data_IF_962273444489
#
_entry.id   IF_962273444489
#
_cell.length_a   1.000
_cell.length_b   1.000
_cell.length_c   1.000
_cell.angle_alpha   90.00
_cell.angle_beta   90.00
_cell.angle_gamma   90.00
#
_symmetry.space_group_name_H-M   'P 1'
#
loop_
_entity.id
_entity.type
_entity.pdbx_description
1 polymer ?
#
# COMPACT_ATOMS: atom_id res chain seq x y z
N UNK A 1 0.99 -3.78 -2.78
CA UNK A 1 -0.47 -4.07 -2.87
C UNK A 1 -0.54 -4.06 -1.06
N UNK A 2 0.51 -4.71 -0.08
CA UNK A 2 0.59 -4.47 1.55
C UNK A 2 0.53 -3.52 2.15
N UNK A 3 1.20 -2.50 1.58
CA UNK A 3 1.51 -1.05 2.01
C UNK A 3 0.00 -0.40 1.68
N UNK A 4 -0.62 -1.02 0.93
CA UNK A 4 -1.92 -0.05 0.68
C UNK A 4 -1.89 1.48 0.09
N UNK A 5 -0.98 1.59 -0.77
CA UNK A 5 -0.35 2.89 -1.43
C UNK A 5 -0.82 3.04 -2.34
N UNK A 6 -1.25 4.35 -2.74
CA UNK A 6 -2.41 5.53 -3.47
C UNK A 6 -1.27 5.21 -4.98
N UNK A 7 -2.13 4.83 -5.90
CA UNK A 7 -0.95 4.82 -7.41
C UNK A 7 0.17 6.28 -7.54
N UNK A 8 -0.47 7.00 -7.11
CA UNK A 8 0.20 8.72 -7.49
C UNK A 8 1.33 8.61 -6.32
N UNK A 9 1.14 7.81 -4.74
CA UNK A 9 2.36 7.66 -3.84
C UNK A 9 3.27 6.66 -4.26
N UNK A 10 3.10 5.48 -4.77
CA UNK A 10 3.73 4.78 -5.69
C UNK A 10 4.75 5.08 -6.67
N UNK A 11 3.99 5.89 -7.53
CA UNK A 11 4.97 6.68 -8.52
C UNK A 11 5.97 7.86 -7.79
N UNK A 12 5.76 8.62 -6.91
CA UNK A 12 6.65 9.49 -6.33
C UNK A 12 7.49 8.66 -5.63
N UNK A 13 7.36 7.56 -5.13
CA UNK A 13 7.83 6.80 -3.82
C UNK A 13 9.60 7.22 -4.68
N UNK A 14 10.35 7.87 -3.26
CA UNK A 14 12.02 7.84 -3.58
C UNK A 14 12.60 7.26 -2.47
N UNK A 15 13.79 7.22 -2.33
CA UNK A 15 14.52 6.37 -1.69
C UNK A 15 15.07 7.16 -0.34
N UNK A 16 14.31 8.71 -0.09
CA UNK A 16 14.60 9.13 0.85
C UNK A 16 13.33 9.16 1.76
N UNK A 17 12.20 8.47 1.29
CA UNK A 17 11.11 8.15 2.30
C UNK A 17 11.12 6.99 2.63
N UNK A 18 12.19 6.25 2.88
CA UNK A 18 12.32 5.10 3.33
C UNK A 18 13.21 5.11 4.53
N UNK A 19 13.02 4.73 5.61
CA UNK A 19 13.32 5.36 6.87
C UNK A 19 12.84 4.33 7.78
N UNK A 20 14.01 4.39 9.47
CA UNK A 20 13.69 3.78 10.18
C UNK A 20 12.85 4.44 11.76
N UNK A 21 11.63 4.11 11.86
CA UNK A 21 11.10 5.08 12.66
C UNK A 21 10.61 3.90 13.90
N UNK A 22 10.71 4.16 15.25
CA UNK A 22 10.55 3.15 16.58
C UNK A 22 10.51 1.67 16.19
N UNK A 23 11.96 1.50 15.69
CA UNK A 23 12.62 -0.18 15.33
C UNK A 23 11.65 -0.69 14.23
N UNK A 24 11.46 0.28 13.61
CA UNK A 24 10.34 -0.43 11.94
C UNK A 24 10.43 0.23 10.78
N UNK A 25 10.59 -0.22 9.38
CA UNK A 25 10.71 0.33 8.27
C UNK A 25 9.52 0.93 8.14
N UNK A 26 9.45 2.64 7.21
CA UNK A 26 8.45 3.16 7.47
C UNK A 26 8.72 4.16 5.94
N UNK A 27 7.43 4.16 5.05
CA UNK A 27 7.50 5.30 3.86
C UNK A 27 7.04 6.57 5.06
N UNK A 28 7.83 7.51 4.66
CA UNK A 28 7.77 8.45 5.37
C UNK A 28 7.23 9.63 4.07
N UNK A 29 6.02 10.40 4.85
CA UNK A 29 5.59 11.84 4.43
C UNK A 29 4.58 11.93 3.26
N UNK A 30 3.67 10.84 2.75
CA UNK A 30 2.73 11.24 1.63
C UNK A 30 2.10 11.92 2.34
N UNK A 31 1.93 13.23 1.80
CA UNK A 31 1.01 14.42 1.40
C UNK A 31 -0.18 13.87 0.99
N UNK A 32 -1.01 13.84 2.17
CA UNK A 32 -2.58 13.16 1.98
C UNK A 32 -3.36 14.50 0.91
N UNK A 33 -4.57 14.80 1.30
CA UNK A 33 -5.32 15.90 0.94
C UNK A 33 -5.53 16.51 1.89
N UNK A 34 -5.48 17.99 2.39
CA UNK A 34 -5.42 18.91 3.05
C UNK A 34 -4.51 19.44 3.70
N UNK A 35 -2.74 18.71 2.94
CA UNK A 35 -1.78 18.99 3.77
C UNK A 35 -1.08 17.82 4.66
N UNK A 36 -2.30 17.09 4.74
CA UNK A 36 -1.50 15.83 6.23
C UNK A 36 -0.68 14.88 5.63
N UNK A 37 0.35 14.84 6.37
CA UNK A 37 1.29 13.79 6.08
C UNK A 37 0.87 12.56 6.70
N UNK A 38 1.18 11.36 6.20
CA UNK A 38 0.79 9.91 7.02
C UNK A 38 2.40 9.14 6.72
N UNK A 39 2.67 8.45 7.51
CA UNK A 39 3.93 7.39 7.65
C UNK A 39 3.05 6.20 7.34
N UNK A 40 3.90 5.14 6.76
CA UNK A 40 3.30 3.87 6.32
C UNK A 40 4.28 2.83 6.83
N UNK A 41 3.13 1.90 7.70
CA UNK A 41 4.69 0.71 7.91
C UNK A 41 4.99 -0.35 7.12
N UNK A 42 6.44 -0.57 6.68
CA UNK A 42 6.85 -1.42 5.88
C UNK A 42 7.29 -2.70 6.44
N UNK A 43 6.49 -4.00 6.07
CA UNK A 43 6.75 -4.91 6.38
C UNK A 43 8.36 -5.73 6.17
N UNK A 44 8.83 -5.99 7.01
CA UNK A 44 10.20 -6.60 6.52
C UNK A 44 11.00 -7.51 5.30
N UNK A 45 9.61 -8.34 4.74
CA UNK A 45 9.72 -8.73 3.59
C UNK A 45 9.55 -8.41 2.52
N UNK A 46 8.70 -6.62 2.61
CA UNK A 46 8.86 -5.84 1.59
C UNK A 46 10.20 -5.18 1.54
N UNK A 47 10.62 -4.58 2.39
CA UNK A 47 11.76 -3.91 2.78
C UNK A 47 12.53 -4.40 1.60
N UNK A 48 12.69 -5.53 1.68
CA UNK A 48 14.12 -7.09 1.57
C UNK A 48 13.49 -6.78 -0.14
N UNK A 49 12.38 -7.10 -0.37
CA UNK A 49 12.11 -6.90 -2.07
C UNK A 49 12.58 -5.53 -2.89
N UNK A 50 12.48 -4.58 -1.84
CA UNK A 50 12.80 -3.09 -2.08
C UNK A 50 14.20 -2.91 -2.80
N UNK A 51 15.27 -3.67 -1.44
CA UNK A 51 16.48 -3.43 -1.36
C UNK A 51 16.48 -4.42 -2.35
N UNK A 52 16.90 -6.07 -2.65
CA UNK A 52 16.93 -6.11 -3.69
C UNK A 52 16.58 -5.53 -5.11
N UNK A 53 15.44 -5.05 -5.61
CA UNK A 53 15.44 -4.37 -7.02
C UNK A 53 16.24 -3.40 -6.82
N UNK A 54 16.37 -2.48 -5.92
CA UNK A 54 17.81 -1.53 -5.34
C UNK A 54 19.30 -2.03 -5.80
N UNK A 55 19.20 -2.78 -5.31
CA UNK A 55 20.82 -3.73 -5.74
C UNK A 55 20.72 -4.00 -7.38
N UNK A 56 19.92 -4.41 -7.66
CA UNK A 56 19.85 -5.31 -8.95
C UNK A 56 19.67 -3.85 -9.98
N UNK A 57 19.46 -2.95 -9.83
CA UNK A 57 19.00 -1.80 -10.79
C UNK A 57 20.17 -0.74 -10.41
N UNK A 58 20.85 -1.01 -9.65
CA UNK A 58 21.80 0.01 -9.49
C UNK A 58 21.69 1.46 -8.71
N UNK A 59 20.31 1.41 -7.81
CA UNK A 59 19.69 2.44 -7.53
C UNK A 59 20.46 2.83 -5.97
N UNK A 60 21.07 4.33 -5.69
CA UNK A 60 21.13 4.70 -4.68
C UNK A 60 20.58 5.92 -4.19
N UNK A 61 19.61 6.40 -5.04
CA UNK A 61 19.12 7.70 -4.55
C UNK A 61 18.41 7.94 -5.73
N UNK A 62 17.05 8.42 -5.47
CA UNK A 62 16.03 9.23 -6.45
C UNK A 62 15.13 8.29 -6.38
N UNK A 63 14.14 8.25 -7.31
CA UNK A 63 13.04 7.26 -7.30
C UNK A 63 13.36 5.87 -7.28
N UNK A 64 12.61 5.20 -6.59
CA UNK A 64 12.70 3.64 -6.29
C UNK A 64 12.04 3.36 -7.75
N UNK A 65 10.67 3.10 -8.00
CA UNK A 65 10.31 2.57 -9.03
C UNK A 65 10.19 3.27 -10.41
N UNK A 66 11.22 2.12 -11.64
CA UNK A 66 11.82 3.10 -12.01
C UNK A 66 11.58 1.94 -13.58
N UNK A 67 11.04 2.95 -15.21
CA UNK A 67 11.23 2.00 -16.12
C UNK A 67 12.35 1.14 -16.59
N UNK A 68 11.92 -0.20 -16.88
CA UNK A 68 13.05 -0.72 -17.70
C UNK A 68 12.72 -0.96 -18.88
N UNK A 69 13.81 -0.65 -19.78
CA UNK A 69 13.92 -0.39 -21.23
C UNK A 69 13.56 -1.79 -21.58
N UNK A 70 13.66 -1.60 -23.02
CA UNK A 70 13.20 -3.13 -23.93
C UNK A 70 14.89 -3.63 -23.86
N UNK A 71 16.04 -3.02 -23.94
CA UNK A 71 17.48 -3.46 -23.44
C UNK A 71 17.80 -3.92 -22.16
N UNK A 72 16.93 -3.76 -21.32
CA UNK A 72 17.26 -4.34 -19.91
C UNK A 72 17.63 -3.21 -18.63
N UNK A 73 17.94 -2.20 -19.32
CA UNK A 73 18.32 -1.21 -18.74
C UNK A 73 17.31 -0.38 -18.15
N UNK A 74 17.71 -0.28 -16.74
CA UNK A 74 17.02 0.60 -15.80
C UNK A 74 17.05 2.32 -15.97
N UNK A 75 16.08 2.90 -16.19
CA UNK A 75 15.89 4.24 -16.50
C UNK A 75 15.89 5.19 -15.49
N UNK A 76 16.04 6.37 -15.18
CA UNK A 76 16.26 7.66 -14.51
C UNK A 76 15.10 8.20 -13.53
N UNK A 77 14.17 7.78 -14.68
CA UNK A 77 13.00 9.05 -14.04
C UNK A 77 12.04 8.13 -13.56
N UNK A 78 10.98 8.57 -12.65
CA UNK A 78 10.11 7.64 -11.85
C UNK A 78 8.75 6.96 -12.98
N UNK A 79 8.26 5.84 -12.70
CA UNK A 79 7.31 5.39 -13.44
C UNK A 79 6.12 6.18 -13.11
N UNK A 80 5.55 6.51 -14.25
CA UNK A 80 4.08 7.78 -14.22
C UNK A 80 2.82 6.46 -13.71
N UNK A 81 2.01 7.26 -13.37
CA UNK A 81 0.87 6.81 -12.74
C UNK A 81 0.12 6.08 -13.78
N UNK A 82 0.22 5.95 -14.99
CA UNK A 82 -0.42 5.31 -16.40
C UNK A 82 0.27 4.25 -16.02
N UNK A 83 1.94 4.32 -15.95
CA UNK A 83 2.29 2.63 -16.23
C UNK A 83 2.21 2.21 -14.96
N UNK A 84 2.15 2.44 -13.47
CA UNK A 84 1.45 1.77 -12.58
C UNK A 84 0.43 0.88 -12.86
N UNK A 85 -0.41 1.41 -13.63
CA UNK A 85 -2.01 0.87 -14.19
C UNK A 85 -1.89 0.03 -15.01
N UNK A 86 -1.07 0.03 -16.12
CA UNK A 86 -0.90 -0.83 -17.07
C UNK A 86 -0.05 -2.20 -16.32
N UNK A 87 0.83 -2.19 -15.96
CA UNK A 87 1.72 -3.43 -15.41
C UNK A 87 0.22 -4.01 -14.56
N UNK A 88 -0.14 -3.25 -13.80
CA UNK A 88 -1.11 -3.72 -12.83
C UNK A 88 -2.33 -4.62 -13.58
N UNK A 89 -2.68 -3.97 -14.73
CA UNK A 89 -3.36 -5.07 -15.86
C UNK A 89 -3.16 -6.00 -16.27
N UNK A 90 -1.73 -5.66 -16.87
CA UNK A 90 -0.93 -6.83 -17.35
C UNK A 90 -0.99 -7.93 -16.80
N UNK A 91 -0.19 -7.74 -15.29
CA UNK A 91 -0.26 -9.27 -14.66
C UNK A 91 -1.61 -9.60 -14.54
N UNK A 92 -2.78 -8.97 -14.08
CA UNK A 92 -4.14 -9.63 -13.76
C UNK A 92 -4.47 -10.40 -14.96
N UNK A 93 -3.75 -9.53 -15.92
CA UNK A 93 -4.83 -10.04 -17.46
C UNK A 93 -3.87 -12.05 -17.69
N UNK A 94 -2.77 -11.89 -17.18
CA UNK A 94 -2.00 -13.09 -17.41
C UNK A 94 -2.13 -14.09 -16.18
N UNK A 95 -3.30 -13.24 -15.46
CA UNK A 95 -3.55 -14.85 -14.59
C UNK A 95 -5.03 -14.75 -14.25
N UNK A 96 -5.60 -14.56 -15.39
CA UNK A 96 -7.14 -14.49 -15.85
C UNK A 96 -7.73 -13.61 -15.26
N UNK A 97 -7.95 -12.73 -14.35
CA UNK A 97 -8.23 -11.30 -13.46
C UNK A 97 -8.49 -10.74 -14.81
N UNK A 98 -9.83 -9.94 -15.09
CA UNK A 98 -10.13 -9.38 -16.18
C UNK A 98 -9.89 -8.17 -15.66
N UNK A 99 -10.86 -7.27 -15.12
CA UNK A 99 -10.66 -5.58 -14.43
C UNK A 99 -10.01 -5.68 -13.43
N UNK A 100 -9.02 -5.51 -13.31
CA UNK A 100 -8.50 -4.90 -11.82
C UNK A 100 -7.61 -3.94 -12.19
N UNK A 101 -7.80 -3.08 -11.24
CA UNK A 101 -7.25 -1.81 -10.95
C UNK A 101 -6.11 -1.86 -9.52
N UNK A 102 -5.16 -0.76 -9.54
CA UNK A 102 -4.74 -0.42 -8.87
C UNK A 102 -5.19 -0.58 -7.35
N UNK A 103 -6.74 0.80 -7.35
CA UNK A 103 -7.65 0.83 -5.94
C UNK A 103 -8.15 -0.55 -5.29
N UNK A 104 -8.14 -1.64 -6.42
CA UNK A 104 -8.48 -2.53 -5.96
C UNK A 104 -7.79 -3.50 -5.05
N UNK A 105 -6.56 -3.45 -5.55
CA UNK A 105 -5.20 -4.27 -4.79
C UNK A 105 -5.34 -3.34 -3.19
N UNK A 106 -5.43 -1.99 -3.03
CA UNK A 106 -5.54 -1.53 -2.04
C UNK A 106 -6.82 -1.47 -1.22
N UNK A 107 -8.28 -1.50 -1.87
CA UNK A 107 -9.21 -2.16 -1.09
C UNK A 107 -9.12 -3.64 -0.45
N UNK A 108 -8.43 -4.24 -1.44
CA UNK A 108 -8.39 -5.78 -0.85
C UNK A 108 -7.40 -6.04 0.39
N UNK A 109 -6.19 -5.31 -0.02
CA UNK A 109 -5.88 -5.03 1.30
C UNK A 109 -5.66 -4.43 2.70
N UNK A 110 -6.69 -3.62 2.68
CA UNK A 110 -7.30 -3.32 3.95
C UNK A 110 -8.48 -4.18 4.46
N UNK A 111 -9.30 -4.57 3.13
CA UNK A 111 -10.73 -6.07 3.91
C UNK A 111 -9.52 -7.10 4.20
N UNK A 112 -8.25 -7.41 3.70
CA UNK A 112 -6.98 -8.66 4.18
C UNK A 112 -7.08 -7.78 6.01
N UNK A 113 -6.40 -6.96 6.04
CA UNK A 113 -6.05 -6.32 7.34
C UNK A 113 -7.23 -6.36 8.39
N UNK A 114 -8.57 -6.34 7.89
CA UNK A 114 -9.92 -6.31 8.92
C UNK A 114 -10.18 -7.57 9.03
N UNK A 115 -10.20 -8.36 7.75
CA UNK A 115 -10.28 -10.12 8.75
C UNK A 115 -9.18 -10.94 9.36
N UNK A 116 -8.03 -9.70 9.39
CA UNK A 116 -7.12 -10.47 10.49
C UNK A 116 -6.78 -9.59 11.60
N UNK A 117 -7.98 -9.39 11.91
CA UNK A 117 -8.35 -8.68 13.31
C UNK A 117 -7.86 -7.02 13.49
N UNK A 118 -7.70 -6.59 12.61
CA UNK A 118 -7.01 -4.63 12.39
C UNK A 118 -7.73 -4.12 12.55
N UNK A 119 -7.76 -3.29 13.81
CA UNK A 119 -8.63 -2.13 14.34
C UNK A 119 -8.84 -1.30 13.23
N UNK A 120 -10.40 -0.59 13.00
CA UNK A 120 -11.22 0.13 11.93
C UNK A 120 -9.80 1.64 12.06
N UNK A 121 -9.65 2.25 12.70
CA UNK A 121 -8.51 3.05 13.10
C UNK A 121 -7.47 3.13 12.37
N UNK A 122 -6.67 2.13 12.86
CA UNK A 122 -5.19 1.50 12.27
C UNK A 122 -5.28 1.60 11.06
N UNK A 123 -6.37 0.87 10.34
CA UNK A 123 -6.69 0.91 8.55
C UNK A 123 -7.06 2.15 8.19
N UNK A 124 -7.76 2.86 8.95
CA UNK A 124 -8.27 4.10 8.54
C UNK A 124 -6.87 5.03 8.12
N UNK A 125 -6.00 5.23 9.26
CA UNK A 125 -4.13 5.57 9.18
C UNK A 125 -3.22 4.76 7.91
N UNK A 126 -3.28 3.67 7.76
CA UNK A 126 -3.15 3.22 6.66
C UNK A 126 -3.00 3.46 5.36
N UNK A 127 -4.63 3.37 5.32
CA UNK A 127 -5.11 4.36 3.86
C UNK A 127 -5.09 5.71 3.93
N UNK A 128 -5.02 6.71 4.85
CA UNK A 128 -4.57 8.41 4.93
C UNK A 128 -6.48 8.51 4.48
N UNK A 129 -7.32 8.00 5.35
CA UNK A 129 -8.96 8.20 4.89
C UNK A 129 -8.82 9.32 6.42
N UNK A 130 -9.57 10.77 6.10
CA UNK A 130 -9.98 11.69 7.10
C UNK A 130 -10.93 11.18 7.78
N UNK A 131 -11.71 10.89 7.48
CA UNK A 131 -13.14 9.99 8.53
C UNK A 131 -12.88 8.39 8.41
N UNK A 132 -13.35 8.08 9.84
CA UNK A 132 -13.70 6.54 10.02
C UNK A 132 -14.26 5.90 9.06
N UNK A 133 -15.61 7.27 9.17
CA UNK A 133 -16.50 6.33 7.72
C UNK A 133 -16.46 6.82 6.57
N UNK A 134 -15.53 7.32 6.04
CA UNK A 134 -14.77 6.56 5.15
C UNK A 134 -14.14 5.19 4.60
N UNK A 135 -13.45 5.20 5.71
CA UNK A 135 -12.93 3.15 5.95
C UNK A 135 -13.97 2.61 6.03
N UNK A 136 -14.99 2.82 6.76
CA UNK A 136 -16.22 1.67 7.21
C UNK A 136 -16.85 1.58 5.89
N UNK A 137 -17.46 2.32 4.96
CA UNK A 137 -18.03 2.45 3.94
C UNK A 137 -17.04 1.48 2.92
N UNK A 138 -15.63 2.18 2.81
CA UNK A 138 -14.81 1.24 1.99
C UNK A 138 -14.77 0.02 1.91
N UNK A 139 -14.49 -0.07 3.42
CA UNK A 139 -14.45 -1.98 3.61
C UNK A 139 -15.50 -2.84 3.15
N UNK A 140 -17.00 -1.88 3.55
CA UNK A 140 -18.39 -1.99 3.09
C UNK A 140 -18.47 -3.44 4.29
N UNK A 141 -18.35 -2.20 5.66
CA UNK A 141 -18.61 -3.07 7.00
C UNK A 141 -20.10 -3.48 7.08
N UNK A 142 -20.70 -4.85 7.21
CA UNK A 142 -21.48 -5.05 7.77
C UNK A 142 -21.44 -5.08 9.58
N UNK A 143 -22.83 -5.47 10.16
CA UNK A 143 -23.00 -6.09 11.30
C UNK A 143 -23.30 -7.47 11.52
N UNK A 144 -22.22 -8.56 11.97
CA UNK A 144 -22.16 -9.74 11.93
C UNK A 144 -22.48 -10.22 13.19
N UNK A 145 -23.86 -10.54 13.29
CA UNK A 145 -24.67 -11.28 14.69
C UNK A 145 -24.25 -12.41 14.78
N UNK A 146 -23.79 -12.99 14.20
CA UNK A 146 -22.99 -14.84 14.12
C UNK A 146 -21.69 -14.33 15.16
N UNK A 147 -21.17 -13.65 15.37
CA UNK A 147 -19.71 -13.41 15.86
C UNK A 147 -19.82 -11.71 16.27
N UNK A 148 -20.66 -11.91 17.33
CA UNK A 148 -21.20 -10.64 18.21
C UNK A 148 -19.88 -10.11 19.11
N UNK A 149 -19.23 -9.42 18.85
CA UNK A 149 -18.06 -8.43 19.51
C UNK A 149 -18.13 -8.76 21.21
N UNK A 150 -19.57 -8.37 21.47
CA UNK A 150 -20.11 -8.51 23.02
C UNK A 150 -20.12 -10.03 23.72
N UNK A 151 -20.12 -11.06 22.79
CA UNK A 151 -19.85 -12.56 23.05
C UNK A 151 -18.49 -12.78 23.90
N UNK A 152 -17.31 -11.82 23.44
CA UNK A 152 -16.30 -12.00 24.18
C UNK A 152 -16.45 -11.74 25.78
N UNK A 153 -17.42 -10.52 26.06
CA UNK A 153 -17.23 -9.98 27.27
C UNK A 153 -18.14 -11.46 28.51
N UNK A 154 -16.99 -11.66 29.09
CA UNK A 154 -17.15 -12.95 30.21
C UNK A 154 -16.62 -12.17 32.01
N UNK A 155 -18.04 -12.28 32.44
CA UNK A 155 -18.31 -11.65 33.69
C UNK A 155 -17.59 -12.64 34.57
N UNK A 156 -16.87 -12.86 35.16
CA UNK A 156 -16.53 -13.42 36.47
C UNK A 156 -17.45 -12.99 37.65
#
# INVERSE_FOLDING_TARGET
>A
MTCALRRGELSRMDCDHLAMRDGRWVFLDFLGKGNKTRSVAVPLWVKQEIDGWLDVAGIEKGPIFRRVLANGRVGKDALTERAVWQLVREYAAQIGIGELAPHDLRRTAAKLCRAKGGELEQIQFLLGHESILTTERYLGSEQDLKNAVNDALVFE
#
